data_IF_861465211139
#
_entry.id   IF_861465211139
#
_cell.length_a   1.000
_cell.length_b   1.000
_cell.length_c   1.000
_cell.angle_alpha   90.00
_cell.angle_beta   90.00
_cell.angle_gamma   90.00
#
_symmetry.space_group_name_H-M   'P 1'
#
loop_
_entity.id
_entity.type
_entity.pdbx_description
1 polymer ?
#
# COMPACT_ATOMS: atom_id res chain seq x y z
N UNK A 1 -46.42 1.52 10.80
CA UNK A 1 -44.90 1.87 10.42
C UNK A 1 -44.24 0.60 9.61
N UNK A 2 -43.68 0.66 8.45
CA UNK A 2 -43.89 -0.60 7.72
C UNK A 2 -42.65 -1.35 8.15
N UNK A 3 -42.28 -2.47 8.57
CA UNK A 3 -41.10 -3.21 9.33
C UNK A 3 -39.98 -2.99 8.23
N UNK A 4 -40.35 -2.92 7.03
CA UNK A 4 -39.32 -2.78 5.66
C UNK A 4 -37.89 -1.47 5.52
N UNK A 5 -39.03 -0.63 6.48
CA UNK A 5 -38.01 0.75 5.96
C UNK A 5 -37.21 0.99 7.55
N UNK A 6 -38.04 0.24 8.47
CA UNK A 6 -36.53 0.21 9.77
C UNK A 6 -35.57 -0.47 9.28
N UNK A 7 -35.84 -1.90 8.62
CA UNK A 7 -34.76 -2.51 8.45
C UNK A 7 -33.57 -2.28 7.43
N UNK A 8 -34.01 -1.64 6.34
CA UNK A 8 -33.42 -0.52 5.32
C UNK A 8 -32.79 0.35 5.92
N UNK A 9 -33.45 1.36 6.72
CA UNK A 9 -32.26 2.58 7.32
C UNK A 9 -31.22 1.92 8.33
N UNK A 10 -31.45 1.13 9.25
CA UNK A 10 -30.51 0.48 9.98
C UNK A 10 -29.68 -0.39 9.27
N UNK A 11 -29.79 -0.67 8.22
CA UNK A 11 -28.91 -1.33 7.07
C UNK A 11 -27.52 -0.13 6.65
N UNK A 12 -28.17 0.95 6.32
CA UNK A 12 -27.53 1.52 5.50
C UNK A 12 -26.85 2.79 6.24
N UNK A 13 -27.40 3.30 7.95
CA UNK A 13 -26.48 3.47 9.02
C UNK A 13 -25.11 2.48 9.47
N UNK A 14 -24.99 1.31 8.94
CA UNK A 14 -24.36 0.21 9.54
C UNK A 14 -23.02 0.26 8.23
N UNK A 15 -23.41 0.33 7.03
CA UNK A 15 -22.71 0.73 5.87
C UNK A 15 -22.22 1.83 6.02
N UNK A 16 -22.80 2.89 6.37
CA UNK A 16 -22.00 4.62 6.57
C UNK A 16 -21.00 4.42 7.34
N UNK A 17 -21.61 3.79 8.64
CA UNK A 17 -20.50 3.99 10.05
C UNK A 17 -19.36 3.34 9.67
N UNK A 18 -19.34 1.86 8.99
CA UNK A 18 -18.84 1.31 8.28
C UNK A 18 -17.48 1.87 7.47
N UNK A 19 -18.21 2.50 6.91
CA UNK A 19 -16.85 3.41 5.91
C UNK A 19 -16.48 4.89 6.76
N UNK A 20 -17.27 5.28 7.48
CA UNK A 20 -16.82 5.94 7.98
C UNK A 20 -15.57 5.68 9.20
N UNK A 21 -15.83 4.68 10.09
CA UNK A 21 -14.81 4.03 10.72
C UNK A 21 -13.72 3.58 10.04
N UNK A 22 -13.41 3.25 8.78
CA UNK A 22 -12.93 3.16 7.59
C UNK A 22 -11.59 4.46 7.44
N UNK A 23 -12.67 5.51 7.32
CA UNK A 23 -12.10 6.55 6.74
C UNK A 23 -11.10 7.41 8.21
N UNK A 24 -11.55 7.25 8.87
CA UNK A 24 -11.31 7.98 10.50
C UNK A 24 -9.91 7.10 10.90
N UNK A 25 -10.09 5.92 10.50
CA UNK A 25 -8.54 4.74 11.15
C UNK A 25 -7.46 5.36 9.96
N UNK A 26 -7.93 5.60 8.63
CA UNK A 26 -6.94 6.02 7.44
C UNK A 26 -6.23 7.46 7.82
N UNK A 27 -7.29 8.45 7.77
CA UNK A 27 -6.30 9.80 8.39
C UNK A 27 -5.78 9.98 10.06
N UNK A 28 -6.55 9.25 10.93
CA UNK A 28 -5.80 8.76 12.25
C UNK A 28 -4.27 8.24 11.77
N UNK A 29 -4.27 7.17 11.30
CA UNK A 29 -3.24 6.86 10.75
C UNK A 29 -1.48 7.27 9.92
N UNK A 30 -2.65 8.54 9.10
CA UNK A 30 -1.63 10.10 8.92
C UNK A 30 -0.75 10.19 9.27
N UNK A 31 -1.40 11.08 10.52
CA UNK A 31 -0.63 11.44 11.60
C UNK A 31 0.37 11.02 12.47
N UNK A 32 0.48 10.09 12.59
CA UNK A 32 1.01 9.13 13.73
C UNK A 32 2.69 8.66 13.14
N UNK A 33 3.00 9.29 12.10
CA UNK A 33 4.57 9.18 11.82
C UNK A 33 5.41 10.48 11.93
N UNK A 34 5.49 11.18 13.06
CA UNK A 34 5.97 12.66 13.38
C UNK A 34 8.01 11.80 13.03
N UNK A 35 8.43 10.55 12.81
CA UNK A 35 9.64 10.17 13.41
C UNK A 35 10.35 9.37 11.71
N UNK A 36 9.77 9.59 10.90
CA UNK A 36 10.46 9.09 9.73
C UNK A 36 10.22 10.17 8.55
N UNK A 37 11.81 9.58 8.37
CA UNK A 37 12.55 11.38 7.41
C UNK A 37 13.71 12.07 8.09
N UNK A 38 13.33 12.38 9.12
CA UNK A 38 13.88 13.67 9.91
C UNK A 38 15.29 13.34 9.93
N UNK A 39 16.16 12.05 9.32
CA UNK A 39 17.63 12.25 8.80
C UNK A 39 17.57 13.21 7.40
N UNK A 40 16.88 12.51 6.45
CA UNK A 40 16.49 13.34 5.50
C UNK A 40 15.97 14.89 5.36
N UNK A 41 15.39 15.08 5.89
CA UNK A 41 15.37 16.56 6.54
C UNK A 41 16.67 17.53 7.39
N UNK A 42 17.64 16.42 7.74
CA UNK A 42 18.82 17.19 8.47
C UNK A 42 19.49 17.26 7.66
N UNK A 43 19.96 15.89 6.36
CA UNK A 43 20.89 16.29 5.28
C UNK A 43 21.32 17.35 4.57
N UNK A 44 19.87 17.56 4.09
CA UNK A 44 19.65 18.81 2.89
C UNK A 44 20.39 20.48 3.85
N UNK A 45 20.59 20.10 5.39
CA UNK A 45 21.23 22.16 5.86
C UNK A 45 22.50 21.31 6.30
N UNK A 46 23.21 20.28 6.37
CA UNK A 46 24.60 19.83 6.91
C UNK A 46 25.32 18.83 6.32
N UNK A 47 25.16 19.08 5.00
CA UNK A 47 25.94 18.07 4.23
C UNK A 47 26.68 19.74 3.62
N UNK A 48 27.96 19.19 2.97
CA UNK A 48 28.87 20.34 2.46
C UNK A 48 28.79 20.39 0.79
N UNK A 49 28.98 21.01 0.70
CA UNK A 49 28.49 21.67 -1.27
C UNK A 49 28.95 20.57 -1.87
N UNK A 50 30.11 20.10 -1.67
CA UNK A 50 30.15 19.06 -2.29
C UNK A 50 29.46 17.62 -2.54
N UNK A 51 28.85 17.47 -1.59
CA UNK A 51 27.82 16.17 -0.96
C UNK A 51 26.20 16.52 -1.38
N UNK A 52 25.78 17.67 -2.01
CA UNK A 52 24.45 18.09 -1.97
C UNK A 52 23.78 17.57 -2.63
N UNK A 53 24.56 17.29 -3.85
CA UNK A 53 23.75 16.48 -4.90
C UNK A 53 23.35 14.99 -4.64
N UNK A 54 24.47 14.90 -3.81
CA UNK A 54 24.21 13.38 -3.41
C UNK A 54 22.92 13.02 -2.36
N UNK A 55 23.23 14.11 -1.07
CA UNK A 55 21.56 14.38 -0.60
C UNK A 55 20.79 14.38 -1.15
N UNK A 56 20.45 15.55 -2.01
CA UNK A 56 19.01 14.84 -3.25
C UNK A 56 18.38 14.27 -3.72
N UNK A 57 19.34 13.07 -4.43
CA UNK A 57 19.44 12.11 -5.13
C UNK A 57 18.97 11.24 -4.05
N UNK A 58 19.39 11.03 -2.97
CA UNK A 58 18.59 10.27 -1.48
C UNK A 58 17.29 10.66 -1.25
N UNK A 59 17.01 12.13 -1.16
CA UNK A 59 15.75 12.54 -0.72
C UNK A 59 14.62 12.42 -1.98
N UNK A 60 14.66 12.67 -3.25
CA UNK A 60 14.29 12.23 -4.35
C UNK A 60 13.87 10.82 -4.06
N UNK A 61 15.09 9.91 -4.12
CA UNK A 61 14.56 8.29 -4.14
C UNK A 61 13.77 7.73 -3.00
N UNK A 62 13.86 8.26 -1.82
CA UNK A 62 13.45 7.91 -0.21
C UNK A 62 11.69 8.46 -1.02
N UNK A 63 11.62 9.92 -1.49
CA UNK A 63 10.43 9.87 -1.41
C UNK A 63 9.26 9.35 -2.75
N UNK A 64 9.77 8.83 -3.88
CA UNK A 64 9.62 8.10 -4.62
C UNK A 64 8.90 6.96 -4.12
N UNK A 65 10.05 6.37 -3.11
CA UNK A 65 10.02 5.07 -2.70
C UNK A 65 8.98 4.68 -1.43
N UNK A 66 8.33 6.26 -1.50
CA UNK A 66 7.54 5.85 0.16
C UNK A 66 6.18 6.42 -1.00
N UNK A 67 6.18 7.32 -1.95
CA UNK A 67 4.84 7.53 -2.36
C UNK A 67 4.55 5.81 -3.36
N UNK A 68 5.19 5.69 -3.84
CA UNK A 68 5.13 4.43 -4.53
C UNK A 68 4.28 2.89 -3.47
N UNK A 69 5.40 3.13 -2.18
CA UNK A 69 4.79 2.14 -1.16
C UNK A 69 3.05 2.23 -1.13
N UNK A 70 2.97 3.23 -0.83
CA UNK A 70 1.25 4.06 -0.65
C UNK A 70 0.57 3.47 -1.66
N UNK A 71 1.14 4.00 -2.58
CA UNK A 71 0.12 3.34 -3.97
C UNK A 71 0.07 1.50 -3.71
N UNK A 72 0.76 1.23 -3.88
CA UNK A 72 1.08 -0.55 -3.62
C UNK A 72 0.59 -0.61 -2.30
N UNK A 73 0.91 -0.45 -1.08
CA UNK A 73 -0.12 -0.20 -0.24
C UNK A 73 -1.91 -0.90 -0.50
N UNK A 74 -2.31 0.43 -0.96
CA UNK A 74 -3.58 1.03 -1.13
C UNK A 74 -4.11 -0.34 -2.23
N UNK A 75 -3.19 -0.32 -3.01
CA UNK A 75 -3.63 -1.81 -4.07
C UNK A 75 -3.94 -2.80 -3.86
N UNK A 76 -2.74 -3.52 -2.58
CA UNK A 76 -2.70 -4.91 -2.01
C UNK A 76 -4.00 -4.79 -0.90
N UNK A 77 -4.23 -4.11 0.00
CA UNK A 77 -5.11 -4.30 1.05
C UNK A 77 -6.37 -3.26 0.27
N UNK A 78 -6.72 -2.83 -0.31
CA UNK A 78 -7.60 -2.59 -1.17
C UNK A 78 -8.80 -4.02 -1.48
N UNK A 79 -7.47 -4.76 -2.49
CA UNK A 79 -7.67 -6.05 -3.34
C UNK A 79 -8.14 -6.93 -1.91
N UNK A 80 -7.51 -7.00 -0.87
CA UNK A 80 -7.48 -8.22 0.23
C UNK A 80 -8.79 -7.80 1.21
N UNK A 81 -9.13 -6.41 1.68
CA UNK A 81 -10.26 -5.77 2.29
C UNK A 81 -11.34 -6.11 1.52
N UNK A 82 -11.20 -5.58 -0.19
CA UNK A 82 -12.26 -5.45 -0.88
C UNK A 82 -12.93 -6.78 -1.12
N UNK A 83 -11.87 -7.55 -1.31
CA UNK A 83 -12.52 -9.66 -2.08
C UNK A 83 -13.56 -9.73 -0.90
N UNK A 84 -12.94 -9.69 0.59
CA UNK A 84 -13.81 -9.90 1.81
C UNK A 84 -14.64 -9.15 2.07
N UNK A 85 -14.89 -8.02 1.83
CA UNK A 85 -16.12 -7.58 1.96
C UNK A 85 -17.03 -7.92 0.68
N UNK A 86 -16.56 -7.66 -0.12
CA UNK A 86 -17.82 -8.25 -1.67
C UNK A 86 -18.46 -9.95 -1.01
N UNK A 87 -17.22 -10.41 -0.93
CA UNK A 87 -17.65 -11.93 0.27
C UNK A 87 -18.72 -12.08 0.83
N UNK A 88 -18.71 -11.31 1.76
CA UNK A 88 -18.99 -11.73 3.22
C UNK A 88 -20.66 -10.79 2.63
N UNK A 89 -20.73 -9.71 1.66
CA UNK A 89 -22.18 -8.98 0.97
C UNK A 89 -22.77 -9.90 0.50
N UNK A 90 -21.85 -10.97 -0.69
CA UNK A 90 -22.57 -11.93 -1.42
C UNK A 90 -23.36 -12.71 -0.68
N UNK A 91 -22.94 -13.34 0.69
CA UNK A 91 -23.14 -14.24 1.56
C UNK A 91 -24.72 -13.43 2.34
N UNK A 92 -24.35 -12.12 2.59
CA UNK A 92 -25.61 -11.56 2.99
C UNK A 92 -26.58 -11.46 1.85
N UNK A 93 -26.61 -11.27 0.91
CA UNK A 93 -27.78 -11.25 0.00
C UNK A 93 -28.20 -12.15 -0.40
N UNK A 94 -27.89 -13.11 -0.20
CA UNK A 94 -28.54 -14.55 0.02
C UNK A 94 -29.22 -15.09 1.37
N UNK A 95 -28.89 -13.96 2.22
CA UNK A 95 -29.68 -14.61 3.49
C UNK A 95 -30.89 -13.45 3.75
N UNK A 96 -30.85 -12.47 2.96
CA UNK A 96 -31.78 -11.13 3.14
C UNK A 96 -33.19 -11.52 2.63
N UNK A 97 -34.39 -11.41 4.24
CA UNK A 97 -35.39 -12.00 3.22
C UNK A 97 -35.96 -11.07 2.78
N UNK A 98 -35.85 -10.12 2.68
CA UNK A 98 -36.58 -8.38 2.32
C UNK A 98 -36.37 -9.16 0.73
N UNK A 99 -35.38 -9.82 0.13
CA UNK A 99 -35.51 -10.04 -1.72
C UNK A 99 -35.89 -11.78 -1.60
N UNK A 100 -36.64 -12.30 -0.88
CA UNK A 100 -37.01 -13.06 -1.17
C UNK A 100 -38.10 -12.88 -2.36
N UNK A 101 -38.62 -12.37 -2.06
CA UNK A 101 -40.03 -12.52 -3.34
C UNK A 101 -39.33 -12.01 -4.73
N UNK A 102 -37.95 -11.69 -4.65
CA UNK A 102 -37.58 -11.50 -6.13
C UNK A 102 -35.90 -12.27 -5.99
N UNK A 103 -36.31 -13.72 -5.92
CA UNK A 103 -35.36 -14.82 -5.90
C UNK A 103 -34.09 -14.44 -7.09
N UNK A 104 -34.29 -14.18 -8.45
CA UNK A 104 -33.38 -13.85 -9.61
C UNK A 104 -32.59 -12.56 -9.32
N UNK A 105 -33.32 -11.40 -9.07
CA UNK A 105 -32.75 -10.72 -8.72
C UNK A 105 -31.60 -10.94 -7.46
N UNK A 106 -32.17 -11.37 -6.46
CA UNK A 106 -31.13 -11.82 -5.47
C UNK A 106 -29.78 -12.52 -5.74
N UNK A 107 -29.76 -13.54 -6.46
CA UNK A 107 -28.94 -14.59 -6.82
C UNK A 107 -28.07 -14.16 -7.55
N UNK A 108 -28.70 -13.13 -8.74
CA UNK A 108 -28.04 -11.89 -9.96
C UNK A 108 -26.95 -11.40 -8.77
N UNK A 109 -27.21 -10.26 -7.81
CA UNK A 109 -26.64 -9.68 -7.18
C UNK A 109 -25.45 -10.55 -6.46
N UNK A 110 -25.68 -11.48 -5.73
CA UNK A 110 -25.03 -12.47 -5.14
C UNK A 110 -23.56 -12.76 -5.99
N UNK A 111 -23.96 -13.38 -6.94
CA UNK A 111 -23.16 -13.98 -7.46
C UNK A 111 -21.87 -13.19 -8.44
N UNK A 112 -22.61 -11.95 -8.70
CA UNK A 112 -22.01 -10.67 -9.13
C UNK A 112 -21.08 -10.10 -8.01
N UNK A 113 -21.38 -10.04 -6.24
CA UNK A 113 -20.49 -9.71 -5.74
C UNK A 113 -19.33 -10.76 -5.64
N UNK A 114 -20.14 -12.00 -5.45
CA UNK A 114 -18.51 -13.32 -5.34
C UNK A 114 -17.75 -13.64 -6.16
N UNK A 115 -18.03 -13.27 -7.87
CA UNK A 115 -17.09 -12.93 -9.29
C UNK A 115 -16.44 -11.72 -8.63
N UNK A 116 -16.80 -10.56 -8.11
CA UNK A 116 -15.91 -9.66 -7.64
C UNK A 116 -15.11 -9.82 -7.38
N UNK A 117 -15.18 -10.62 -5.86
CA UNK A 117 -14.48 -10.73 -5.10
C UNK A 117 -13.27 -11.76 -5.37
N UNK A 118 -13.75 -12.72 -6.08
CA UNK A 118 -12.60 -13.98 -7.07
C UNK A 118 -11.41 -13.16 -8.11
N UNK A 119 -12.05 -11.60 -8.90
CA UNK A 119 -11.50 -11.18 -9.59
C UNK A 119 -10.40 -10.83 -8.78
N UNK A 120 -10.55 -9.59 -7.48
CA UNK A 120 -9.82 -8.58 -6.77
C UNK A 120 -9.37 -9.38 -5.93
N UNK A 121 -9.60 -11.25 -5.47
CA UNK A 121 -7.98 -11.93 -5.20
C UNK A 121 -7.34 -12.37 -6.05
N UNK A 122 -7.41 -12.90 -7.64
CA UNK A 122 -6.61 -13.33 -8.72
C UNK A 122 -5.57 -12.06 -8.98
N UNK A 123 -6.91 -10.77 -8.98
CA UNK A 123 -5.68 -9.68 -9.39
C UNK A 123 -4.58 -9.09 -8.44
N UNK A 124 -4.85 -9.28 -7.11
CA UNK A 124 -3.81 -9.26 -6.37
C UNK A 124 -2.79 -10.40 -5.99
N UNK A 125 -3.51 -11.92 -6.40
CA UNK A 125 -1.87 -12.81 -6.50
C UNK A 125 -1.04 -12.34 -7.59
N UNK A 126 -2.12 -12.26 -9.14
CA UNK A 126 -0.90 -11.94 -10.36
C UNK A 126 -0.36 -10.76 -10.43
N UNK A 127 -0.79 -9.85 -9.66
CA UNK A 127 -0.01 -8.71 -9.28
C UNK A 127 1.34 -8.27 -8.75
N UNK A 128 1.28 -9.55 -7.53
CA UNK A 128 2.05 -9.35 -6.49
C UNK A 128 2.39 -8.26 -5.72
N UNK A 129 1.19 -7.82 -5.47
CA UNK A 129 1.33 -6.06 -4.79
C UNK A 129 1.64 -6.35 -3.39
N UNK A 130 2.02 -7.47 -2.98
CA UNK A 130 2.57 -7.92 -1.64
C UNK A 130 4.62 -7.20 -1.36
N UNK A 131 4.80 -7.94 -2.44
CA UNK A 131 6.07 -8.05 -2.80
C UNK A 131 6.55 -6.67 -2.84
N UNK A 132 5.92 -5.95 -4.62
CA UNK A 132 6.14 -4.42 -4.38
C UNK A 132 5.65 -3.91 -3.17
N UNK A 133 4.97 -3.75 -2.12
CA UNK A 133 4.73 -2.69 -1.68
C UNK A 133 6.08 -2.96 -0.63
N UNK A 134 6.45 -4.45 -0.46
CA UNK A 134 7.61 -4.55 0.77
C UNK A 134 8.67 -3.94 -0.10
N UNK A 135 9.04 -4.66 -1.08
CA UNK A 135 10.36 -4.11 -1.61
C UNK A 135 10.90 -2.17 -1.27
N UNK A 136 9.63 -1.48 -1.85
CA UNK A 136 9.77 -0.04 -1.96
C UNK A 136 10.06 0.30 -0.26
N UNK A 137 8.97 -0.43 0.31
CA UNK A 137 9.05 -0.29 2.40
C UNK A 137 10.69 -0.27 2.08
N UNK A 138 11.23 -1.56 2.20
CA UNK A 138 12.50 -1.67 2.47
C UNK A 138 13.40 -1.04 1.73
N UNK A 139 13.39 -0.35 0.46
CA UNK A 139 14.23 0.82 0.24
C UNK A 139 14.38 2.11 0.59
N UNK A 140 12.85 2.36 1.26
CA UNK A 140 12.90 3.60 1.59
C UNK A 140 13.62 3.25 2.81
N UNK A 141 13.52 2.49 3.55
CA UNK A 141 13.93 2.69 4.92
C UNK A 141 15.90 2.25 4.80
N UNK A 142 16.20 1.48 3.64
CA UNK A 142 17.67 1.65 3.32
C UNK A 142 17.79 3.00 3.06
N UNK A 143 17.26 4.07 2.64
CA UNK A 143 18.14 5.18 2.02
C UNK A 143 17.89 6.23 2.81
N UNK A 144 16.69 6.06 4.01
CA UNK A 144 16.71 6.41 5.22
C UNK A 144 17.96 6.19 6.34
N UNK A 145 18.78 4.86 6.36
CA UNK A 145 19.71 4.23 6.73
C UNK A 145 20.99 5.31 5.87
N UNK A 146 20.78 5.41 4.48
CA UNK A 146 22.32 5.97 4.01
C UNK A 146 22.69 7.51 4.42
N UNK A 147 21.20 7.90 4.33
CA UNK A 147 21.06 9.38 5.02
C UNK A 147 21.60 9.41 6.56
N UNK A 148 21.32 8.82 7.39
CA UNK A 148 22.05 8.68 8.54
C UNK A 148 23.66 8.49 8.80
N UNK A 149 23.70 7.48 7.68
CA UNK A 149 25.76 7.54 7.37
C UNK A 149 26.37 8.81 6.98
N UNK A 150 25.82 9.63 5.98
CA UNK A 150 25.96 10.74 5.07
C UNK A 150 26.19 12.03 6.61
N UNK A 151 25.62 11.66 7.33
CA UNK A 151 24.81 12.73 8.55
C UNK A 151 26.57 12.64 9.47
N UNK A 152 27.43 11.31 9.28
CA UNK A 152 28.35 10.89 9.85
C UNK A 152 29.88 11.79 8.95
N UNK A 153 30.48 13.08 10.02
CA UNK A 153 31.84 13.57 9.45
C UNK A 153 32.43 13.44 8.66
N UNK A 154 32.63 12.11 8.46
CA UNK A 154 34.09 11.21 7.84
C UNK A 154 33.20 10.55 6.50
N UNK A 155 32.08 10.33 6.40
CA UNK A 155 31.26 10.16 5.46
C UNK A 155 31.03 10.60 3.72
N UNK A 156 30.95 11.99 4.01
CA UNK A 156 30.56 12.49 3.51
C UNK A 156 32.18 12.95 2.32
N UNK A 157 33.25 12.60 2.10
CA UNK A 157 34.37 12.54 1.57
C UNK A 157 34.37 11.12 0.32
N UNK A 158 33.39 10.18 0.48
CA UNK A 158 33.59 9.07 -0.50
C UNK A 158 32.60 9.19 -1.07
N UNK A 159 32.13 9.83 -1.85
CA UNK A 159 31.22 9.69 -2.55
C UNK A 159 31.10 8.87 -4.21
N UNK A 160 32.17 8.24 -3.85
CA UNK A 160 31.70 6.59 -4.57
C UNK A 160 31.19 5.61 -3.95
N UNK A 161 31.66 5.52 -2.97
CA UNK A 161 31.12 4.57 -2.29
C UNK A 161 29.37 4.62 -1.60
N UNK A 162 29.33 6.13 -1.60
CA UNK A 162 27.84 6.31 -1.32
C UNK A 162 26.88 5.98 -2.57
N UNK A 163 27.53 6.48 -3.65
CA UNK A 163 26.63 6.02 -5.09
C UNK A 163 26.84 4.56 -5.28
N UNK A 164 27.89 3.53 -4.73
CA UNK A 164 27.75 2.10 -5.17
C UNK A 164 26.54 1.33 -4.15
N UNK A 165 26.21 2.31 -2.60
CA UNK A 165 25.23 1.73 -1.71
C UNK A 165 24.07 2.54 -2.24
N UNK A 166 23.78 3.50 -3.03
CA UNK A 166 22.20 3.80 -3.79
C UNK A 166 22.30 2.82 -4.56
N UNK A 167 23.27 2.90 -5.48
CA UNK A 167 22.96 2.16 -7.23
C UNK A 167 22.49 0.42 -6.13
N UNK A 168 23.26 -0.50 -5.00
CA UNK A 168 22.86 -1.62 -4.37
C UNK A 168 21.69 -1.79 -4.04
N UNK A 169 20.89 -0.51 -3.12
CA UNK A 169 19.56 0.09 -2.67
C UNK A 169 18.65 -0.42 -3.77
N UNK A 170 18.89 0.37 -5.05
CA UNK A 170 18.07 0.91 -6.12
C UNK A 170 17.85 -1.01 -7.01
N UNK A 171 19.51 -1.31 -6.87
CA UNK A 171 19.21 -2.38 -7.81
C UNK A 171 18.32 -4.03 -7.22
N UNK A 172 18.78 -3.64 -5.70
CA UNK A 172 17.55 -4.73 -4.57
C UNK A 172 15.90 -4.62 -4.97
N UNK A 173 16.06 -3.21 -5.11
CA UNK A 173 14.50 -2.41 -4.84
C UNK A 173 13.51 -3.35 -6.08
N UNK A 174 14.45 -2.97 -7.16
CA UNK A 174 14.54 -3.27 -8.87
C UNK A 174 13.99 -4.58 -8.55
N UNK A 175 14.59 -5.78 -8.08
CA UNK A 175 14.62 -6.91 -8.31
C UNK A 175 13.21 -7.30 -7.69
N UNK A 176 13.26 -6.76 -6.37
CA UNK A 176 12.04 -6.87 -6.00
C UNK A 176 11.01 -6.43 -6.43
N UNK A 177 10.77 -5.32 -6.92
CA UNK A 177 9.48 -4.69 -7.47
C UNK A 177 8.93 -6.03 -8.87
N UNK A 178 10.16 -6.38 -10.18
CA UNK A 178 9.95 -6.96 -10.88
C UNK A 178 9.71 -8.49 -10.87
N UNK A 179 10.32 -9.02 -9.54
CA UNK A 179 10.48 -10.48 -9.69
C UNK A 179 11.70 -11.24 -10.06
N UNK A 180 12.55 -11.77 -9.57
CA UNK A 180 14.09 -12.34 -10.07
C UNK A 180 13.42 -13.60 -11.42
N UNK A 181 13.69 -12.69 -12.65
CA UNK A 181 13.18 -13.40 -14.09
C UNK A 181 13.82 -15.08 -14.12
N UNK A 182 14.92 -14.96 -12.84
CA UNK A 182 15.68 -16.38 -12.91
C UNK A 182 14.88 -17.54 -12.80
N UNK A 183 13.88 -17.36 -11.90
CA UNK A 183 12.54 -18.64 -12.16
C UNK A 183 11.85 -18.82 -13.16
N UNK A 184 11.52 -17.67 -14.27
CA UNK A 184 10.69 -18.31 -15.39
C UNK A 184 12.36 -18.73 -16.94
N UNK A 185 13.47 -18.33 -16.52
CA UNK A 185 14.24 -18.83 -17.96
C UNK A 185 14.57 -20.44 -17.57
N UNK A 186 14.17 -21.07 -16.12
CA UNK A 186 14.84 -22.52 -15.76
C UNK A 186 13.64 -23.00 -15.92
N UNK A 187 12.47 -22.61 -16.53
CA UNK A 187 11.10 -23.82 -17.02
C UNK A 187 11.15 -23.76 -18.39
#
# INVERSE_FOLDING_TARGET
MNISWQRIFFFSILVIAGILLVTLTINNFAEQQPHRGVALAEISKLLPPEAKELGTLIINNYHEYRSNTIRWSALYFGCLFGSAFFSAMAALFLKLEILSEQPKLRNDISASLATLAALLITLSSIGDFQRKWGANRVAASAMENLAYELLRPSAASNRDSILTKIQAINSARNAGVVGDFSEVASK
#
